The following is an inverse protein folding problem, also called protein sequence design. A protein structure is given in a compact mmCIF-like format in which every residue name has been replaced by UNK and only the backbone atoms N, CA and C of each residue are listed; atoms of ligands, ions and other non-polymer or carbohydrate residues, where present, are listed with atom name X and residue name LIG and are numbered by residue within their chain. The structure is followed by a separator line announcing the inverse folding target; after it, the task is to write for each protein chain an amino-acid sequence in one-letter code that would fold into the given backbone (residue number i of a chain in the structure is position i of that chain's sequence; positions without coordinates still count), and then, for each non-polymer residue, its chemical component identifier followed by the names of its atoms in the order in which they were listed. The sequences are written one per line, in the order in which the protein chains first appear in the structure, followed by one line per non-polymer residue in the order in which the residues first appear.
data_IF_616970053708
#
_entry.id   IF_616970053708
#
_cell.length_a   1.000
_cell.length_b   1.000
_cell.length_c   1.000
_cell.angle_alpha   90.00
_cell.angle_beta   90.00
_cell.angle_gamma   90.00
#
_symmetry.space_group_name_H-M   'P 1'
#
loop_
_entity.id
_entity.type
_entity.pdbx_description
1 polymer ?
#
# COMPACT_ATOMS: atom_id res chain seq x y z
N UNK A 1 19.49 -22.71 20.28
CA UNK A 1 18.90 -21.26 20.61
C UNK A 1 17.39 -21.22 20.59
N UNK A 2 17.08 -20.13 21.27
CA UNK A 2 16.12 -19.94 22.21
C UNK A 2 14.60 -19.38 20.85
N UNK A 3 13.49 -20.15 20.99
CA UNK A 3 12.55 -19.97 20.17
C UNK A 3 11.45 -19.13 20.38
N UNK A 4 10.77 -18.38 19.57
CA UNK A 4 9.75 -17.59 20.13
C UNK A 4 8.04 -18.44 20.07
N UNK A 5 7.07 -18.00 21.02
CA UNK A 5 5.78 -18.49 21.27
C UNK A 5 5.69 -18.82 20.14
N UNK A 6 4.26 -19.79 19.84
CA UNK A 6 3.47 -19.80 18.47
C UNK A 6 2.30 -19.42 18.88
N UNK A 7 1.37 -18.94 17.54
CA UNK A 7 0.44 -18.64 17.37
C UNK A 7 -0.33 -20.35 17.49
N UNK A 8 -1.87 -20.54 18.02
CA UNK A 8 -2.47 -21.67 17.94
C UNK A 8 -3.56 -21.20 16.88
N UNK A 9 -3.91 -22.43 16.23
CA UNK A 9 -4.24 -22.26 14.61
C UNK A 9 -5.54 -21.37 15.09
N UNK A 10 -6.11 -21.42 15.88
CA UNK A 10 -7.71 -20.94 15.69
C UNK A 10 -7.20 -19.07 15.73
N UNK A 11 -5.58 -18.61 16.40
CA UNK A 11 -5.29 -17.19 16.77
C UNK A 11 -5.27 -17.38 15.22
N UNK A 12 -3.98 -17.80 14.60
CA UNK A 12 -4.27 -17.37 13.33
C UNK A 12 -4.94 -17.39 12.15
N UNK A 13 -6.31 -18.08 12.14
CA UNK A 13 -6.97 -18.03 11.42
C UNK A 13 -7.88 -16.72 11.92
N UNK A 14 -7.88 -16.16 12.99
CA UNK A 14 -8.88 -14.87 13.42
C UNK A 14 -8.13 -13.84 13.34
N UNK A 15 -6.47 -13.82 13.45
CA UNK A 15 -5.69 -12.54 13.51
C UNK A 15 -5.41 -12.30 11.27
N UNK A 16 -5.04 -13.87 10.28
CA UNK A 16 -5.44 -13.78 9.03
C UNK A 16 -6.38 -12.82 8.63
N UNK A 17 -7.77 -13.15 9.04
CA UNK A 17 -8.90 -13.33 8.49
C UNK A 17 -9.38 -11.50 8.91
N UNK A 18 -9.02 -11.11 9.69
CA UNK A 18 -9.14 -9.77 10.59
C UNK A 18 -8.00 -8.83 9.78
N UNK A 19 -6.80 -9.04 9.20
CA UNK A 19 -6.24 -8.59 8.32
C UNK A 19 -6.82 -8.57 6.77
N UNK A 20 -7.18 -9.47 6.48
CA UNK A 20 -8.15 -9.96 5.12
C UNK A 20 -9.03 -8.89 5.21
N UNK A 21 -9.99 -8.80 6.05
CA UNK A 21 -11.38 -7.89 6.12
C UNK A 21 -10.80 -6.57 6.07
N UNK A 22 -9.95 -6.41 6.67
CA UNK A 22 -9.29 -4.47 7.15
C UNK A 22 -9.09 -4.18 5.86
N UNK A 23 -7.86 -5.35 4.54
CA UNK A 23 -7.54 -4.91 3.42
C UNK A 23 -8.55 -5.08 2.73
N UNK A 24 -9.60 -5.63 2.62
CA UNK A 24 -10.24 -5.39 1.62
C UNK A 24 -11.15 -4.50 1.58
N UNK A 25 -11.88 -4.05 2.69
CA UNK A 25 -12.72 -2.96 2.85
C UNK A 25 -11.57 -1.41 2.35
N UNK A 26 -10.29 -1.54 3.33
CA UNK A 26 -9.06 -0.30 2.65
C UNK A 26 -9.10 -0.46 1.20
N UNK A 27 -9.01 -1.52 0.97
CA UNK A 27 -9.20 -1.55 -0.88
C UNK A 27 -10.45 -1.04 -1.51
N UNK A 28 -11.52 -1.37 -1.18
CA UNK A 28 -12.83 -1.07 -1.92
C UNK A 28 -12.80 0.74 -2.07
N UNK A 29 -12.77 0.95 -0.11
CA UNK A 29 -12.74 2.81 -0.14
C UNK A 29 -11.70 3.50 -0.55
N UNK A 30 -10.44 2.95 -1.16
CA UNK A 30 -9.83 3.77 -2.20
C UNK A 30 -9.94 3.36 -3.83
N UNK A 31 -10.78 2.37 -4.07
CA UNK A 31 -10.77 2.13 -5.51
C UNK A 31 -12.11 3.02 -5.66
N UNK A 32 -13.04 2.86 -4.91
CA UNK A 32 -14.95 3.82 -4.72
C UNK A 32 -14.42 4.71 -5.85
N UNK A 33 -14.01 5.79 -5.48
CA UNK A 33 -13.29 7.12 -5.89
C UNK A 33 -12.85 7.01 -7.15
N UNK A 34 -11.53 6.34 -7.51
CA UNK A 34 -11.59 6.08 -8.48
C UNK A 34 -12.54 5.69 -9.65
N UNK A 35 -13.36 4.27 -9.62
CA UNK A 35 -13.89 3.96 -10.32
C UNK A 35 -15.18 5.11 -10.53
N UNK A 36 -15.51 5.49 -9.66
CA UNK A 36 -16.70 6.85 -10.64
C UNK A 36 -16.03 8.24 -11.39
N UNK A 37 -14.92 8.04 -10.81
CA UNK A 37 -14.41 8.90 -11.96
C UNK A 37 -14.19 8.58 -13.42
N UNK A 38 -13.65 7.42 -13.17
CA UNK A 38 -13.56 6.67 -14.68
C UNK A 38 -14.35 6.69 -15.32
N UNK A 39 -15.79 6.09 -14.38
CA UNK A 39 -16.87 6.11 -15.31
C UNK A 39 -17.61 7.38 -15.86
N UNK A 40 -17.20 8.34 -15.22
CA UNK A 40 -17.85 9.70 -15.70
C UNK A 40 -17.54 10.26 -16.47
N UNK A 41 -15.59 10.25 -17.28
CA UNK A 41 -14.85 10.80 -18.41
C UNK A 41 -13.90 9.59 -18.78
N UNK A 42 -14.41 9.02 -20.33
CA UNK A 42 -13.57 7.84 -20.54
C UNK A 42 -11.95 8.35 -21.10
N UNK A 43 -11.80 9.51 -21.24
CA UNK A 43 -10.62 10.50 -21.37
C UNK A 43 -9.52 10.59 -20.07
N UNK A 44 -10.49 11.60 -19.08
CA UNK A 44 -9.85 11.69 -17.72
C UNK A 44 -9.85 10.50 -16.80
N UNK A 45 -10.45 9.56 -17.47
CA UNK A 45 -10.96 7.96 -16.84
C UNK A 45 -9.17 7.68 -16.72
N UNK A 46 -8.87 7.84 -18.31
CA UNK A 46 -7.22 6.87 -18.62
C UNK A 46 -6.56 7.60 -17.34
N UNK A 47 -6.00 9.14 -17.32
CA UNK A 47 -5.33 9.52 -16.47
C UNK A 47 -5.71 9.45 -15.40
N UNK A 48 -6.33 9.30 -14.43
CA UNK A 48 -6.88 8.82 -13.49
C UNK A 48 -6.47 7.25 -13.06
N UNK A 49 -7.21 6.45 -14.26
CA UNK A 49 -6.47 5.23 -13.90
C UNK A 49 -4.85 5.12 -13.94
N UNK A 50 -4.42 5.89 -14.87
CA UNK A 50 -2.48 5.92 -14.82
C UNK A 50 -2.10 6.62 -13.40
N UNK A 51 -2.56 7.60 -12.39
CA UNK A 51 -2.12 7.97 -11.20
C UNK A 51 -2.62 6.64 -9.93
N UNK A 52 -4.15 5.95 -10.47
CA UNK A 52 -4.41 5.38 -9.65
C UNK A 52 -3.36 3.51 -9.21
N UNK A 53 -3.13 3.52 -10.30
CA UNK A 53 -2.20 2.17 -10.95
C UNK A 53 -0.62 2.82 -10.75
N UNK A 54 -0.21 3.48 -11.16
CA UNK A 54 1.16 3.91 -10.74
C UNK A 54 1.99 4.82 -9.07
N UNK A 55 0.92 5.73 -8.87
CA UNK A 55 0.85 6.41 -7.54
C UNK A 55 0.43 5.81 -6.88
N UNK A 56 -0.97 5.54 -6.80
CA UNK A 56 -1.99 5.15 -5.62
C UNK A 56 -1.58 3.53 -5.24
N UNK A 57 -1.56 2.76 -6.16
CA UNK A 57 -1.55 0.83 -5.39
C UNK A 57 -0.08 0.92 -4.79
N UNK A 58 1.04 1.32 -5.01
CA UNK A 58 2.17 1.66 -4.15
C UNK A 58 2.19 2.18 -3.04
N UNK A 59 1.60 3.13 -2.87
CA UNK A 59 1.17 4.05 -1.97
C UNK A 59 0.41 2.96 -1.06
N UNK A 60 -0.76 2.88 -1.50
CA UNK A 60 -1.78 1.55 -0.44
C UNK A 60 -0.94 0.89 -0.07
N UNK A 61 -0.01 -0.14 -0.79
CA UNK A 61 0.59 -0.91 -0.28
C UNK A 61 1.65 -0.93 0.82
N UNK A 62 2.27 0.02 0.92
CA UNK A 62 2.90 0.80 1.39
C UNK A 62 2.03 0.95 3.00
N UNK A 63 1.16 2.00 2.72
CA UNK A 63 0.05 2.26 4.34
C UNK A 63 0.00 0.67 4.68
N UNK A 64 -0.76 0.14 3.94
CA UNK A 64 -0.79 -1.53 4.68
C UNK A 64 0.19 -1.99 5.20
N UNK A 65 1.33 -2.32 4.57
CA UNK A 65 2.45 -2.93 5.46
C UNK A 65 2.61 -1.62 6.47
N UNK A 66 2.60 -0.70 6.54
CA UNK A 66 3.13 -0.02 7.62
C UNK A 66 1.89 0.27 8.59
N UNK A 67 0.65 0.04 8.62
CA UNK A 67 -0.30 0.15 9.55
C UNK A 67 -0.65 -1.65 9.98
N UNK A 68 -0.36 -2.48 9.35
CA UNK A 68 0.08 -4.09 9.59
C UNK A 68 1.18 -4.13 10.46
N UNK A 69 2.47 -4.25 9.98
CA UNK A 69 3.40 -4.40 10.37
C UNK A 69 4.57 -3.68 11.08
N UNK A 70 3.98 -2.29 10.61
CA UNK A 70 4.98 -0.89 11.05
C UNK A 70 5.14 -0.81 12.82
N UNK A 71 4.33 -0.97 13.52
CA UNK A 71 4.62 -0.94 14.62
C UNK A 71 5.19 -2.39 15.67
N UNK A 72 5.04 -3.61 14.62
CA UNK A 72 6.05 -4.61 15.41
C UNK A 72 7.54 -4.22 14.83
N UNK A 73 7.83 -3.78 13.67
CA UNK A 73 9.56 -3.63 13.41
C UNK A 73 9.85 -2.43 13.85
N UNK A 74 8.85 -1.06 14.23
CA UNK A 74 9.86 -0.15 15.66
C UNK A 74 9.89 -1.00 16.57
N UNK A 75 9.24 -1.61 16.92
CA UNK A 75 9.82 -2.40 18.36
C UNK A 75 11.08 -2.90 17.81
N UNK A 76 11.15 -3.72 17.36
CA UNK A 76 12.41 -4.86 16.69
C UNK A 76 13.33 -3.56 16.41
N UNK A 77 13.34 -2.43 15.47
CA UNK A 77 14.10 -1.66 15.58
C UNK A 77 14.67 -0.96 17.02
N UNK A 78 13.49 -0.70 18.10
CA UNK A 78 13.69 0.17 19.25
C UNK A 78 14.86 -0.86 20.28
N UNK A 79 14.29 -2.67 20.12
CA UNK A 79 14.53 -3.30 21.44
C UNK A 79 15.72 -3.79 21.02
N UNK A 80 16.08 -3.76 19.42
CA UNK A 80 17.09 -4.79 18.82
C UNK A 80 17.41 -6.14 19.07
N UNK A 81 15.69 -6.42 18.78
CA UNK A 81 15.53 -8.13 18.78
C UNK A 81 14.39 -8.04 17.64
N UNK A 82 14.58 -9.63 16.94
CA UNK A 82 13.29 -9.93 16.45
C UNK A 82 13.61 -11.87 16.44
N UNK A 83 11.78 -11.81 17.01
CA UNK A 83 10.20 -10.64 16.94
C UNK A 83 10.60 -10.24 18.01
N UNK A 84 9.98 -9.30 18.18
CA UNK A 84 9.66 -8.51 19.18
C UNK A 84 9.53 -9.11 20.83
N UNK A 85 9.40 -8.70 22.06
CA UNK A 85 9.78 -9.44 23.47
C UNK A 85 8.09 -9.66 23.93
N UNK A 86 7.69 -10.73 23.72
CA UNK A 86 6.51 -11.03 24.09
C UNK A 86 5.25 -11.12 22.96
N UNK A 87 5.58 -11.20 21.64
CA UNK A 87 5.45 -11.55 20.65
C UNK A 87 4.91 -12.79 20.50
N UNK A 88 3.70 -13.71 20.10
CA UNK A 88 3.81 -14.43 19.10
C UNK A 88 4.10 -14.82 17.79
N UNK A 89 4.94 -15.55 16.97
CA UNK A 89 4.92 -15.72 16.05
C UNK A 89 4.16 -16.92 14.98
N UNK A 90 4.25 -16.90 13.60
CA UNK A 90 3.07 -17.53 12.97
C UNK A 90 3.81 -19.01 13.11
N UNK A 91 5.32 -19.36 12.66
CA UNK A 91 6.53 -20.18 12.59
C UNK A 91 7.10 -20.13 13.25
N UNK A 92 7.76 -21.44 13.51
CA UNK A 92 9.01 -21.45 14.28
C UNK A 92 9.84 -20.48 14.32
N UNK A 93 10.28 -19.68 14.97
CA UNK A 93 11.14 -17.99 14.25
C UNK A 93 12.08 -18.01 15.61
N UNK A 94 13.09 -18.48 15.33
CA UNK A 94 14.50 -17.84 16.44
C UNK A 94 14.72 -16.65 16.77
N UNK A 95 14.71 -16.74 18.35
CA UNK A 95 15.25 -15.29 18.01
C UNK A 95 16.68 -14.53 17.72
N UNK A 96 16.48 -13.36 17.35
CA UNK A 96 17.79 -12.87 16.65
C UNK A 96 18.15 -11.76 17.20
N UNK A 97 19.24 -11.19 18.13
CA UNK A 97 19.66 -10.13 18.52
C UNK A 97 20.82 -9.15 17.69
N UNK A 98 20.50 -7.43 18.76
CA UNK A 98 21.77 -7.01 18.10
C UNK A 98 21.12 -6.13 16.32
N UNK A 99 22.70 -6.44 15.59
CA UNK A 99 22.67 -5.20 14.89
C UNK A 99 22.37 -5.85 13.19
N UNK A 100 21.80 -7.60 13.64
CA UNK A 100 21.31 -8.55 12.81
C UNK A 100 19.58 -7.84 12.92
N UNK A 101 19.19 -7.93 13.90
CA UNK A 101 17.27 -7.57 14.30
C UNK A 101 17.24 -6.33 13.80
N UNK A 102 18.47 -5.18 14.31
CA UNK A 102 18.19 -3.72 13.29
C UNK A 102 18.10 -3.84 12.09
N UNK A 103 19.24 -4.20 10.93
CA UNK A 103 19.00 -4.46 9.33
C UNK A 103 17.74 -5.59 9.12
N UNK A 104 17.38 -6.35 9.46
CA UNK A 104 15.62 -6.90 9.44
C UNK A 104 14.80 -5.43 9.73
N UNK A 105 14.78 -5.03 10.64
CA UNK A 105 13.51 -3.97 10.55
C UNK A 105 13.88 -2.47 9.52
N UNK A 106 15.58 -2.22 9.37
CA UNK A 106 15.59 -1.35 8.50
C UNK A 106 15.58 -1.68 7.14
N UNK A 107 15.72 -3.36 6.88
CA UNK A 107 15.20 -3.69 5.16
C UNK A 107 13.67 -3.61 5.05
N UNK A 108 12.68 -3.93 6.23
CA UNK A 108 11.15 -3.79 6.29
C UNK A 108 10.96 -2.02 6.22
N UNK A 109 11.37 -1.07 6.62
CA UNK A 109 11.38 0.51 6.61
C UNK A 109 11.48 0.99 5.02
N UNK A 110 13.01 0.69 4.61
CA UNK A 110 13.95 0.91 3.38
C UNK A 110 12.62 -0.03 2.01
N UNK A 111 11.92 -0.98 2.09
CA UNK A 111 10.66 -1.63 1.27
C UNK A 111 9.70 -0.21 1.41
N UNK A 112 9.46 -0.17 2.34
CA UNK A 112 7.91 0.71 2.35
C UNK A 112 8.17 2.47 1.68
N UNK A 113 10.04 2.64 2.19
CA UNK A 113 10.35 4.00 1.69
C UNK A 113 10.49 3.78 0.02
N UNK A 114 11.02 2.72 -0.13
CA UNK A 114 11.22 2.21 -1.55
C UNK A 114 9.16 2.50 -2.55
N UNK A 115 8.79 2.26 -2.14
CA UNK A 115 7.12 1.70 -2.70
C UNK A 115 6.39 3.05 -2.76
N UNK A 116 6.99 4.17 -1.76
CA UNK A 116 6.59 5.46 -1.59
C UNK A 116 7.32 6.23 -2.71
N UNK A 117 8.93 5.72 -3.11
CA UNK A 117 9.55 6.54 -3.58
C UNK A 117 9.26 6.43 -5.35
N UNK A 118 8.86 4.66 -5.87
CA UNK A 118 7.82 4.61 -6.76
C UNK A 118 6.69 5.09 -6.97
N UNK A 119 6.13 5.48 -5.92
CA UNK A 119 4.73 5.77 -6.39
C UNK A 119 4.93 7.47 -6.48
N UNK A 120 5.64 8.43 -5.91
CA UNK A 120 6.08 9.75 -5.57
C UNK A 120 6.70 9.88 -7.22
N UNK A 121 7.92 9.14 -7.68
CA UNK A 121 8.67 9.26 -9.20
C UNK A 121 7.49 8.39 -10.06
N UNK A 122 6.96 8.04 -9.87
CA UNK A 122 5.57 7.86 -10.80
C UNK A 122 4.23 9.04 -10.89
N UNK A 123 3.89 9.47 -9.48
CA UNK A 123 3.13 10.27 -10.05
C UNK A 123 3.80 11.96 -11.21
N UNK A 124 5.11 12.08 -10.94
CA UNK A 124 5.92 13.13 -11.67
C UNK A 124 5.76 12.54 -13.05
N UNK A 125 5.86 11.60 -13.21
CA UNK A 125 6.06 11.12 -14.66
C UNK A 125 5.10 10.82 -15.39
N UNK A 126 3.84 10.74 -14.86
CA UNK A 126 2.52 10.53 -15.45
C UNK A 126 1.95 12.01 -15.36
N UNK A 127 2.37 13.04 -14.59
CA UNK A 127 2.21 14.36 -14.89
C UNK A 127 2.89 15.23 -15.89
N UNK A 128 4.29 14.45 -16.03
CA UNK A 128 4.55 14.93 -17.59
C UNK A 128 3.83 14.57 -18.62
N UNK A 129 3.88 13.30 -18.87
CA UNK A 129 3.09 12.44 -19.82
C UNK A 129 2.32 13.06 -19.96
N UNK A 130 1.44 13.40 -19.57
CA UNK A 130 -0.24 14.02 -19.72
C UNK A 130 -0.08 15.60 -19.92
N UNK A 131 1.40 16.31 -19.58
CA UNK A 131 1.31 17.52 -19.99
C UNK A 131 2.02 17.76 -21.50
N UNK A 132 2.61 16.48 -21.62
CA UNK A 132 3.32 16.38 -23.38
C UNK A 132 2.56 16.08 -24.18
N UNK A 133 1.08 15.42 -23.33
CA UNK A 133 0.40 15.05 -24.74
C UNK A 133 -0.86 16.15 -24.40
N UNK A 134 -1.27 16.50 -25.87
CA UNK A 134 -2.15 17.84 -26.19
C UNK A 134 -3.06 17.95 -25.32
N UNK A 135 -3.80 18.61 -23.81
CA UNK A 135 -4.78 18.02 -23.54
C UNK A 135 -6.16 19.35 -23.79
N UNK A 136 -5.39 20.24 -24.88
CA UNK A 136 -6.39 20.84 -25.47
C UNK A 136 -7.53 20.10 -26.19
N UNK A 137 -7.81 19.06 -26.50
CA UNK A 137 -8.93 18.36 -27.47
C UNK A 137 -9.83 17.62 -26.82
N UNK A 138 -9.96 17.75 -25.37
CA UNK A 138 -10.80 17.02 -24.47
C UNK A 138 -11.36 17.59 -24.03
N UNK A 139 -11.34 18.44 -23.05
CA UNK A 139 -12.46 19.44 -22.20
C UNK A 139 -13.33 20.25 -22.89
N UNK A 140 -13.42 20.16 -24.38
CA UNK A 140 -14.73 20.61 -25.13
C UNK A 140 -15.99 19.43 -24.98
N UNK A 141 -15.23 18.25 -25.03
CA UNK A 141 -16.19 16.72 -25.40
C UNK A 141 -16.99 15.92 -24.31
N UNK A 142 -16.27 16.23 -23.56
CA UNK A 142 -17.04 15.93 -22.07
C UNK A 142 -18.06 16.90 -21.58
N UNK A 143 -18.38 18.08 -21.95
CA UNK A 143 -19.60 19.40 -21.30
C UNK A 143 -19.82 18.53 -22.82
N UNK A 144 -19.73 18.64 -23.60
CA UNK A 144 -21.37 18.02 -24.95
C UNK A 144 -21.92 17.07 -24.42
N UNK A 145 -21.34 15.81 -23.78
CA UNK A 145 -22.48 14.73 -23.50
C UNK A 145 -23.26 15.22 -22.33
N UNK A 146 -22.38 16.15 -21.58
CA UNK A 146 -23.13 16.34 -20.26
C UNK A 146 -25.08 16.62 -20.55
N UNK A 147 -24.75 17.54 -21.71
CA UNK A 147 -25.86 18.73 -22.38
C UNK A 147 -27.15 17.34 -22.99
N UNK A 148 -26.40 16.38 -23.89
CA UNK A 148 -27.32 15.37 -24.97
C UNK A 148 -27.83 14.42 -24.02
N UNK A 149 -27.77 14.60 -22.85
CA UNK A 149 -28.32 13.22 -22.08
C UNK A 149 -28.98 12.07 -22.83
N UNK A 150 -28.15 11.08 -22.55
CA UNK A 150 -28.36 9.76 -22.47
C UNK A 150 -28.22 8.58 -21.43
#
# INVERSE_FOLDING_TARGET
MEQAPQYSPKEKIRHIGAACVFLAVAAIEWAKPVLERWLACRHDGNVIMLYAVFAGYPSFLAAGLLALNGRMFYRVWRQRQYPPQGMKTYRPTPYVYGGKARLRAAGFFLICAFLLGIAAYAAVYVYDFIAAGDVQTSQGLCAIRTEHGI
#
